data_IF_167810127943
#
_entry.id   IF_167810127943
#
_cell.length_a   1.000
_cell.length_b   1.000
_cell.length_c   1.000
_cell.angle_alpha   90.00
_cell.angle_beta   90.00
_cell.angle_gamma   90.00
#
_symmetry.space_group_name_H-M   'P 1'
#
loop_
_entity.id
_entity.type
_entity.pdbx_description
1 polymer ?
#
# COMPACT_ATOMS: atom_id res chain seq x y z
N UNK A 1 -0.52 21.40 2.65
CA UNK A 1 -0.05 20.36 2.83
C UNK A 1 -0.70 19.44 4.27
N UNK A 2 -2.08 19.35 4.18
CA UNK A 2 -2.69 19.26 5.38
C UNK A 2 -2.95 17.69 5.56
N UNK A 3 -2.23 16.47 5.62
CA UNK A 3 -2.69 14.93 5.20
C UNK A 3 -2.41 14.35 6.31
N UNK A 4 -2.51 14.41 7.64
CA UNK A 4 -2.04 13.75 8.88
C UNK A 4 -2.78 14.68 10.20
N UNK A 5 -4.36 14.21 9.63
CA UNK A 5 -5.35 14.59 10.78
C UNK A 5 -4.95 13.76 11.79
N UNK A 6 -4.88 13.08 13.72
CA UNK A 6 -5.01 12.30 14.19
C UNK A 6 -6.42 11.57 14.21
N UNK A 7 -6.44 10.57 14.39
CA UNK A 7 -7.37 9.42 14.50
C UNK A 7 -8.57 9.95 16.09
N UNK A 8 -9.75 10.59 15.46
CA UNK A 8 -11.01 10.95 16.01
C UNK A 8 -12.24 10.47 15.25
N UNK A 9 -12.28 9.60 14.69
CA UNK A 9 -13.31 8.83 13.99
C UNK A 9 -13.69 7.51 14.33
N UNK A 10 -13.43 6.71 14.91
CA UNK A 10 -14.00 5.50 15.18
C UNK A 10 -15.19 5.80 16.20
N UNK A 11 -15.40 6.72 17.25
CA UNK A 11 -16.86 6.51 17.56
C UNK A 11 -18.22 7.61 16.68
N UNK A 12 -17.48 8.15 15.88
CA UNK A 12 -17.97 9.08 14.92
C UNK A 12 -18.95 8.00 14.07
N UNK A 13 -17.85 7.07 13.05
CA UNK A 13 -18.20 6.12 12.50
C UNK A 13 -19.62 5.32 13.13
N UNK A 14 -19.25 4.69 14.58
CA UNK A 14 -20.10 4.00 15.02
C UNK A 14 -21.85 4.79 15.37
N UNK A 15 -21.61 6.13 15.73
CA UNK A 15 -22.55 7.19 15.80
C UNK A 15 -23.40 7.44 14.78
N UNK A 16 -22.95 7.40 13.72
CA UNK A 16 -23.24 7.96 12.49
C UNK A 16 -24.25 6.21 11.74
N UNK A 17 -23.53 5.22 11.81
CA UNK A 17 -24.56 3.90 11.88
C UNK A 17 -25.62 3.98 12.81
N UNK A 18 -25.31 4.12 13.93
CA UNK A 18 -26.58 4.04 14.95
C UNK A 18 -27.20 5.62 14.23
N UNK A 19 -27.53 6.36 13.90
CA UNK A 19 -27.86 7.51 13.17
C UNK A 19 -28.86 7.00 12.10
N UNK A 20 -28.07 6.30 11.41
CA UNK A 20 -28.58 5.94 10.09
C UNK A 20 -29.78 4.92 10.35
N UNK A 21 -29.68 4.05 11.34
CA UNK A 21 -30.18 3.02 11.83
C UNK A 21 -31.49 2.99 12.52
N UNK A 22 -31.25 3.69 13.89
CA UNK A 22 -32.29 4.29 14.53
C UNK A 22 -33.41 5.06 14.24
N UNK A 23 -33.28 5.49 13.22
CA UNK A 23 -34.72 6.12 12.70
C UNK A 23 -35.51 5.16 11.76
N UNK A 24 -34.95 4.13 11.26
CA UNK A 24 -35.46 3.05 10.98
C UNK A 24 -35.50 2.06 12.02
N UNK A 25 -35.48 1.35 12.82
CA UNK A 25 -36.01 0.68 14.06
C UNK A 25 -36.92 1.48 14.45
N UNK A 26 -36.58 2.82 15.28
CA UNK A 26 -37.79 3.53 15.73
C UNK A 26 -39.09 3.50 14.85
N UNK A 27 -39.42 3.67 13.41
CA UNK A 27 -40.13 3.80 12.70
C UNK A 27 -41.00 2.32 12.95
N UNK A 28 -39.60 1.08 12.19
CA UNK A 28 -40.04 -0.26 12.75
C UNK A 28 -41.13 -0.26 13.84
N UNK A 29 -40.65 0.00 14.94
CA UNK A 29 -40.82 -0.25 16.25
C UNK A 29 -42.53 0.63 16.57
N UNK A 30 -42.49 1.96 15.75
CA UNK A 30 -43.96 2.38 16.02
C UNK A 30 -44.95 1.79 15.48
N UNK A 31 -44.92 1.58 13.97
CA UNK A 31 -45.55 0.56 13.52
C UNK A 31 -46.14 -0.94 14.21
N UNK A 32 -44.83 -1.41 14.21
CA UNK A 32 -45.31 -2.77 15.13
C UNK A 32 -46.08 -2.35 16.89
N UNK A 33 -45.93 -1.64 17.10
CA UNK A 33 -46.36 -1.22 18.66
C UNK A 33 -47.53 -0.13 18.70
N UNK A 34 -47.78 0.95 17.53
CA UNK A 34 -48.15 1.88 17.57
C UNK A 34 -49.44 2.01 17.29
N UNK A 35 -50.06 0.61 16.57
CA UNK A 35 -51.40 0.66 15.49
C UNK A 35 -52.00 -1.19 16.13
N UNK A 36 -52.46 -0.67 17.04
CA UNK A 36 -53.43 -1.74 18.18
C UNK A 36 -54.99 -2.44 17.29
N UNK A 37 -54.76 -1.95 15.92
CA UNK A 37 -55.71 -2.98 15.03
C UNK A 37 -56.00 -3.94 13.94
N UNK A 38 -56.85 -4.50 14.09
CA UNK A 38 -56.26 -5.70 12.39
C UNK A 38 -55.98 -4.97 11.38
N UNK A 39 -56.35 -3.92 11.28
CA UNK A 39 -55.90 -3.00 9.97
C UNK A 39 -53.81 -3.01 9.74
N UNK A 40 -53.47 -2.42 10.73
CA UNK A 40 -52.50 -1.84 11.11
C UNK A 40 -51.15 -2.99 10.99
N UNK A 41 -51.68 -4.32 10.89
CA UNK A 41 -50.78 -5.61 10.70
C UNK A 41 -50.06 -5.62 9.27
N UNK A 42 -50.74 -5.43 8.36
CA UNK A 42 -49.81 -5.46 7.03
C UNK A 42 -49.10 -3.92 6.55
N UNK A 43 -49.30 -3.01 7.03
CA UNK A 43 -48.27 -1.58 6.86
C UNK A 43 -47.15 -2.03 7.73
N UNK A 44 -47.54 -2.23 9.15
CA UNK A 44 -46.20 -2.97 10.19
C UNK A 44 -45.44 -3.66 9.40
N UNK A 45 -45.65 -4.84 8.65
CA UNK A 45 -44.61 -5.80 7.95
C UNK A 45 -43.98 -5.23 7.16
N UNK A 46 -45.14 -3.71 5.98
CA UNK A 46 -44.03 -3.40 5.42
C UNK A 46 -43.00 -2.66 5.53
N UNK A 47 -43.11 -1.77 6.45
CA UNK A 47 -42.40 -1.19 7.54
C UNK A 47 -40.91 -1.56 7.84
N UNK A 48 -41.21 -3.09 8.61
CA UNK A 48 -40.48 -3.86 9.40
C UNK A 48 -39.46 -4.07 7.93
N UNK A 49 -39.79 -4.53 6.78
CA UNK A 49 -39.00 -5.44 5.45
C UNK A 49 -38.00 -4.33 5.21
N UNK A 50 -39.00 -3.08 4.82
CA UNK A 50 -38.09 -1.44 4.82
C UNK A 50 -36.93 -1.43 5.23
N UNK A 51 -37.23 -1.25 6.67
CA UNK A 51 -36.01 -1.11 7.65
C UNK A 51 -34.78 -2.38 7.64
N UNK A 52 -35.27 -3.11 7.64
CA UNK A 52 -34.89 -4.53 7.72
C UNK A 52 -33.53 -4.67 6.12
N UNK A 53 -33.91 -4.18 4.86
CA UNK A 53 -33.30 -3.60 3.93
C UNK A 53 -32.19 -2.25 3.75
N UNK A 54 -32.82 -1.42 4.38
CA UNK A 54 -32.38 -0.19 4.72
C UNK A 54 -31.14 -0.80 5.66
N UNK A 55 -31.24 -1.52 6.51
CA UNK A 55 -30.05 -1.99 7.52
C UNK A 55 -28.85 -3.06 6.67
N UNK A 56 -29.72 -4.03 5.85
CA UNK A 56 -28.59 -4.83 5.50
C UNK A 56 -28.19 -3.76 4.61
N UNK A 57 -28.82 -2.86 3.44
CA UNK A 57 -28.20 -2.12 2.36
C UNK A 57 -26.95 -1.06 3.18
N UNK A 58 -26.90 -0.52 4.21
CA UNK A 58 -26.44 0.38 4.80
C UNK A 58 -25.20 -0.51 5.57
N UNK A 59 -25.43 -1.53 6.10
CA UNK A 59 -23.88 -2.64 6.10
C UNK A 59 -23.23 -3.02 5.03
N UNK A 60 -24.18 -3.25 3.75
CA UNK A 60 -23.31 -3.53 2.72
C UNK A 60 -22.53 -2.69 2.00
N UNK A 61 -22.80 -1.43 2.43
CA UNK A 61 -22.33 -0.19 1.98
C UNK A 61 -20.94 0.16 3.02
N UNK A 62 -21.28 0.18 4.00
CA UNK A 62 -19.93 -0.24 5.12
C UNK A 62 -19.19 -0.81 4.75
N UNK A 63 -19.10 -2.64 4.22
CA UNK A 63 -18.22 -3.70 4.48
C UNK A 63 -17.40 -3.46 2.69
N UNK A 64 -18.45 -3.37 1.48
CA UNK A 64 -18.59 -2.98 0.47
C UNK A 64 -17.59 -1.83 0.00
N UNK A 65 -18.02 -0.36 0.49
CA UNK A 65 -17.12 0.88 0.52
C UNK A 65 -17.31 1.07 -0.95
N UNK A 66 -17.83 1.13 -1.98
CA UNK A 66 -17.85 1.58 -3.27
C UNK A 66 -17.41 2.83 -3.47
N UNK A 67 -16.70 3.65 -4.38
CA UNK A 67 -16.05 4.57 -4.47
C UNK A 67 -16.84 6.04 -4.24
N UNK A 68 -17.99 5.68 -4.66
CA UNK A 68 -18.83 6.76 -4.79
C UNK A 68 -19.19 7.20 -3.11
N UNK A 69 -19.81 5.93 -2.28
CA UNK A 69 -20.20 6.16 -0.75
C UNK A 69 -18.65 6.95 -0.10
N UNK A 70 -18.03 6.09 -0.31
CA UNK A 70 -16.42 7.31 0.60
C UNK A 70 -16.49 8.28 0.14
N UNK A 71 -16.68 8.88 -1.44
CA UNK A 71 -16.53 10.37 -1.72
C UNK A 71 -17.94 10.97 -1.32
N UNK A 72 -18.38 10.54 -0.86
CA UNK A 72 -20.07 10.75 -0.25
C UNK A 72 -19.91 11.33 1.50
N UNK A 73 -19.37 10.32 1.89
CA UNK A 73 -18.86 10.25 3.47
C UNK A 73 -18.09 11.24 3.68
N UNK A 74 -17.03 11.29 2.68
CA UNK A 74 -15.95 12.41 3.20
C UNK A 74 -16.09 13.97 2.19
N UNK A 75 -17.02 13.96 1.82
CA UNK A 75 -17.84 15.55 1.59
C UNK A 75 -18.80 16.19 2.81
N UNK A 76 -19.08 14.80 3.58
CA UNK A 76 -20.09 15.04 5.12
C UNK A 76 -19.06 15.47 5.63
N UNK A 77 -17.42 15.57 5.84
CA UNK A 77 -16.55 15.60 6.51
C UNK A 77 -16.39 14.29 7.57
N UNK A 78 -16.56 13.56 7.46
CA UNK A 78 -16.04 12.33 7.83
C UNK A 78 -15.32 11.49 7.36
N UNK A 79 -14.23 11.71 7.62
CA UNK A 79 -12.54 11.22 7.38
C UNK A 79 -12.41 10.18 8.17
N UNK A 80 -12.06 9.01 8.13
CA UNK A 80 -11.25 8.11 8.43
C UNK A 80 -10.04 8.01 8.42
N UNK A 81 -9.01 7.79 9.33
CA UNK A 81 -8.00 7.26 8.77
C UNK A 81 -7.54 6.47 7.74
N UNK A 82 -6.81 7.00 6.81
CA UNK A 82 -6.51 6.19 6.04
C UNK A 82 -5.59 4.78 6.56
N UNK A 83 -6.33 4.11 5.63
CA UNK A 83 -5.63 2.50 5.96
C UNK A 83 -4.39 2.01 5.28
N UNK A 84 -3.45 0.75 5.36
CA UNK A 84 -2.14 0.99 4.60
C UNK A 84 -2.93 -0.27 3.02
N UNK A 85 -4.13 -0.47 3.09
CA UNK A 85 -4.37 -0.59 1.48
C UNK A 85 -5.30 0.64 0.59
N UNK A 86 -5.62 1.48 1.25
CA UNK A 86 -6.12 3.05 1.05
C UNK A 86 -4.53 3.58 0.64
N UNK A 87 -3.54 3.52 1.09
CA UNK A 87 -2.37 3.69 0.46
C UNK A 87 -1.73 2.95 -0.71
N UNK A 88 -1.66 1.95 -0.68
CA UNK A 88 -1.54 0.57 -1.78
C UNK A 88 -2.28 1.18 -3.41
N UNK A 89 -3.66 1.73 -3.15
CA UNK A 89 -4.83 2.07 -4.08
C UNK A 89 -4.21 3.33 -4.64
N UNK A 90 -3.75 4.31 -3.68
CA UNK A 90 -3.30 5.67 -3.79
C UNK A 90 -1.99 5.16 -5.27
N UNK A 91 -1.11 4.08 -4.93
CA UNK A 91 0.12 3.68 -5.49
C UNK A 91 1.72 3.98 -4.94
N UNK A 92 0.94 3.99 -3.77
CA UNK A 92 2.28 3.92 -3.07
C UNK A 92 2.38 2.62 -2.51
N UNK A 93 4.05 2.06 -2.64
CA UNK A 93 4.42 0.89 -2.66
C UNK A 93 5.83 1.17 -1.28
N UNK A 94 5.93 0.42 0.05
CA UNK A 94 7.03 -0.03 0.76
C UNK A 94 7.65 -0.62 0.81
N UNK A 95 8.83 -1.47 1.08
CA UNK A 95 9.98 -2.45 1.51
C UNK A 95 10.12 -1.76 2.43
N UNK A 96 10.11 -3.27 3.51
CA UNK A 96 10.28 -2.94 4.84
C UNK A 96 12.16 -3.52 5.02
N UNK A 97 13.05 -2.72 6.03
CA UNK A 97 13.99 -2.90 6.88
C UNK A 97 14.56 -4.51 7.02
N UNK A 98 13.59 -5.20 7.50
CA UNK A 98 13.06 -6.73 7.69
C UNK A 98 12.71 -7.01 6.73
N UNK A 99 12.97 -8.03 5.57
CA UNK A 99 12.25 -8.81 4.73
C UNK A 99 11.21 -8.95 4.55
N UNK A 100 9.68 -8.83 4.21
CA UNK A 100 8.44 -9.71 4.54
C UNK A 100 7.96 -10.26 3.32
N UNK A 101 8.62 -11.94 3.11
CA UNK A 101 7.75 -12.55 2.08
C UNK A 101 7.07 -13.38 2.70
N UNK A 102 6.13 -14.19 1.64
CA UNK A 102 5.67 -15.07 1.72
C UNK A 102 6.53 -16.24 1.93
N UNK A 103 6.98 -17.05 2.71
CA UNK A 103 8.37 -17.82 2.48
C UNK A 103 7.86 -18.72 2.46
N UNK A 104 6.83 -19.22 2.68
CA UNK A 104 6.24 -20.63 1.67
C UNK A 104 5.40 -20.65 0.41
N UNK A 105 5.49 -19.74 -0.46
CA UNK A 105 4.96 -19.50 -1.24
C UNK A 105 6.15 -19.43 -2.20
N UNK A 106 5.69 -19.44 -3.65
CA UNK A 106 7.25 -19.40 -4.75
C UNK A 106 7.52 -17.92 -4.95
N UNK A 107 8.09 -17.66 -5.83
CA UNK A 107 8.54 -16.37 -6.10
C UNK A 107 7.78 -15.74 -6.82
N UNK A 108 7.23 -16.46 -7.78
CA UNK A 108 6.02 -15.82 -8.88
C UNK A 108 4.63 -15.58 -8.10
N UNK A 109 4.22 -16.66 -7.26
CA UNK A 109 3.13 -16.62 -6.37
C UNK A 109 3.15 -15.15 -5.36
N UNK A 110 4.68 -14.85 -5.27
CA UNK A 110 4.64 -13.84 -4.20
C UNK A 110 4.45 -12.48 -4.95
N UNK A 111 5.04 -12.23 -6.18
CA UNK A 111 4.56 -11.05 -7.25
C UNK A 111 3.33 -10.98 -7.21
N UNK A 112 2.64 -12.35 -7.29
CA UNK A 112 0.95 -12.46 -8.08
C UNK A 112 0.36 -11.71 -6.70
N UNK A 113 0.60 -11.81 -5.75
CA UNK A 113 0.24 -11.07 -4.56
C UNK A 113 0.01 -9.73 -5.00
N UNK A 114 1.09 -9.79 -4.87
CA UNK A 114 1.58 -7.62 -5.49
C UNK A 114 0.02 -7.33 -6.13
N UNK A 115 -0.17 -8.02 -7.25
CA UNK A 115 -0.86 -7.29 -8.24
C UNK A 115 -2.47 -7.67 -7.87
N UNK A 116 -3.01 -7.87 -6.92
CA UNK A 116 -4.20 -8.29 -6.39
C UNK A 116 -4.81 -7.21 -6.36
N UNK A 117 -4.37 -5.45 -6.22
CA UNK A 117 -5.12 -4.31 -6.19
C UNK A 117 -5.78 -4.25 -7.82
N UNK A 118 -4.66 -5.41 -8.66
CA UNK A 118 -5.41 -4.63 -10.18
C UNK A 118 -6.10 -5.74 -10.53
N UNK A 119 -6.21 -7.14 -9.84
CA UNK A 119 -7.14 -7.75 -10.53
C UNK A 119 -8.83 -7.64 -10.20
N UNK A 120 -9.50 -8.08 -10.95
CA UNK A 120 -10.97 -7.91 -10.80
C UNK A 120 -11.05 -9.26 -11.11
N UNK A 121 -11.19 -10.24 -11.19
CA UNK A 121 -11.37 -11.59 -10.36
C UNK A 121 -13.05 -11.37 -9.01
N UNK A 122 -14.06 -11.94 -9.96
CA UNK A 122 -14.99 -12.07 -8.98
C UNK A 122 -14.98 -13.25 -7.96
N UNK A 123 -15.48 -13.47 -7.06
CA UNK A 123 -16.07 -14.76 -6.32
C UNK A 123 -16.26 -15.62 -7.01
N UNK A 124 -17.36 -15.00 -7.61
CA UNK A 124 -18.69 -16.08 -8.75
C UNK A 124 -17.70 -16.65 -10.23
N UNK A 125 -17.13 -15.68 -10.51
CA UNK A 125 -16.20 -15.77 -11.37
C UNK A 125 -14.58 -16.65 -11.26
N UNK A 126 -14.32 -16.89 -10.28
CA UNK A 126 -13.26 -17.72 -9.76
C UNK A 126 -13.57 -18.94 -9.49
N UNK A 127 -14.77 -19.48 -9.09
CA UNK A 127 -15.43 -20.24 -8.76
C UNK A 127 -15.77 -21.25 -10.21
N UNK A 128 -16.50 -20.47 -11.21
CA UNK A 128 -16.96 -20.84 -12.15
C UNK A 128 -15.83 -21.43 -13.70
N UNK A 129 -14.70 -20.51 -13.08
CA UNK A 129 -13.81 -20.69 -13.90
C UNK A 129 -13.81 -20.07 -15.46
N UNK A 130 -14.52 -18.96 -15.44
CA UNK A 130 -14.75 -18.37 -17.07
C UNK A 130 -13.73 -17.87 -17.35
N UNK A 131 -13.70 -18.09 -19.46
CA UNK A 131 -12.72 -17.50 -19.91
C UNK A 131 -11.97 -16.55 -19.72
N UNK A 132 -13.11 -15.57 -19.21
CA UNK A 132 -12.29 -14.23 -18.85
C UNK A 132 -11.46 -13.78 -18.00
N UNK A 133 -11.79 -15.16 -16.83
CA UNK A 133 -10.75 -15.30 -15.61
C UNK A 133 -9.59 -15.74 -15.53
N UNK A 134 -9.70 -17.09 -16.60
CA UNK A 134 -8.55 -17.87 -17.09
C UNK A 134 -7.65 -17.03 -17.65
N UNK A 135 -8.02 -15.99 -19.06
CA UNK A 135 -7.29 -14.46 -19.43
C UNK A 135 -6.81 -13.80 -18.69
N UNK A 136 -7.33 -13.48 -17.24
CA UNK A 136 -6.66 -12.59 -16.92
C UNK A 136 -5.34 -13.00 -16.08
N UNK A 137 -5.72 -14.78 -15.47
CA UNK A 137 -4.63 -15.05 -14.11
C UNK A 137 -3.49 -15.34 -15.79
N UNK A 138 -3.50 -15.72 -16.57
CA UNK A 138 -3.07 -15.80 -17.60
C UNK A 138 -1.65 -14.47 -17.90
N UNK A 139 -2.43 -13.51 -18.17
CA UNK A 139 -2.09 -11.80 -18.24
C UNK A 139 -0.97 -11.86 -17.29
N UNK A 140 -1.65 -12.22 -15.61
CA UNK A 140 -0.98 -11.67 -14.17
C UNK A 140 -0.05 -12.53 -14.79
N UNK A 141 0.49 -13.96 -14.56
CA UNK A 141 1.46 -15.01 -14.73
C UNK A 141 2.31 -13.99 -15.39
N UNK A 142 1.81 -13.76 -16.99
CA UNK A 142 3.30 -13.35 -17.46
C UNK A 142 3.69 -12.39 -17.44
N UNK A 143 2.96 -10.90 -16.89
CA UNK A 143 3.52 -10.02 -16.07
C UNK A 143 4.45 -10.39 -14.96
N UNK A 144 4.17 -11.15 -14.28
CA UNK A 144 4.88 -11.58 -12.95
C UNK A 144 6.19 -12.43 -13.41
N UNK A 145 6.31 -13.03 -14.50
CA UNK A 145 7.31 -13.70 -14.95
C UNK A 145 8.46 -12.24 -15.20
N UNK A 146 7.93 -11.57 -16.62
CA UNK A 146 8.60 -10.38 -16.73
C UNK A 146 9.20 -9.53 -15.55
N UNK A 147 8.49 -9.33 -14.45
CA UNK A 147 9.19 -8.70 -13.23
C UNK A 147 9.93 -9.67 -12.88
N UNK A 148 10.30 -10.87 -12.74
CA UNK A 148 11.03 -11.91 -12.05
C UNK A 148 12.39 -11.50 -13.34
N UNK A 149 12.05 -11.37 -14.16
CA UNK A 149 13.22 -10.75 -15.20
C UNK A 149 13.90 -9.46 -15.10
N UNK A 150 12.76 -8.68 -14.84
CA UNK A 150 13.41 -7.33 -14.66
C UNK A 150 14.25 -7.18 -13.81
N UNK A 151 13.98 -8.03 -12.64
CA UNK A 151 14.73 -8.13 -10.99
C UNK A 151 16.08 -9.02 -11.14
N UNK A 152 16.16 -9.70 -12.09
CA UNK A 152 17.02 -10.47 -12.59
C UNK A 152 16.70 -12.12 -11.62
N UNK A 153 15.68 -12.31 -11.51
CA UNK A 153 15.34 -14.09 -11.26
C UNK A 153 14.78 -14.35 -11.66
N UNK A 154 15.05 -14.10 -13.03
CA UNK A 154 14.50 -15.39 -14.26
C UNK A 154 15.02 -16.52 -14.09
N UNK A 155 14.07 -17.78 -13.93
CA UNK A 155 14.25 -19.35 -13.69
C UNK A 155 14.50 -19.59 -12.29
N UNK A 156 13.79 -18.66 -11.06
CA UNK A 156 13.52 -18.66 -10.31
C UNK A 156 12.10 -18.49 -10.01
N UNK A 157 11.34 -19.21 -10.72
CA UNK A 157 9.53 -18.64 -10.63
C UNK A 157 9.23 -19.84 -9.60
N UNK A 158 9.56 -20.67 -9.29
CA UNK A 158 8.98 -22.04 -9.03
C UNK A 158 9.77 -21.95 -7.54
N UNK A 159 11.11 -21.11 -7.49
CA UNK A 159 11.56 -21.08 -5.99
C UNK A 159 10.84 -21.23 -5.42
N UNK A 160 10.61 -21.61 -3.79
CA UNK A 160 10.11 -21.01 -2.64
C UNK A 160 11.06 -19.21 -2.15
N UNK A 161 10.36 -18.74 -1.55
CA UNK A 161 10.94 -17.69 -0.88
C UNK A 161 11.75 -17.92 0.17
N UNK A 162 11.49 -18.59 1.25
CA UNK A 162 12.32 -19.01 2.09
C UNK A 162 13.83 -20.15 1.31
N UNK A 163 13.96 -20.41 0.21
CA UNK A 163 15.12 -21.10 -0.30
C UNK A 163 16.07 -20.36 -1.07
N UNK A 164 15.19 -19.19 -1.60
CA UNK A 164 16.28 -18.16 -2.01
C UNK A 164 17.17 -17.30 -1.37
N UNK A 165 18.76 -16.80 -1.58
CA UNK A 165 19.96 -16.01 -0.93
C UNK A 165 19.00 -14.86 -0.91
N UNK A 166 19.38 -14.18 0.38
CA UNK A 166 19.10 -12.77 1.18
C UNK A 166 19.08 -11.90 0.23
N UNK A 167 19.94 -11.46 -0.60
CA UNK A 167 19.86 -10.70 -1.98
C UNK A 167 18.65 -10.86 -3.01
N UNK A 168 18.52 -12.12 -3.56
CA UNK A 168 16.97 -12.61 -4.28
C UNK A 168 16.17 -12.83 -3.40
N UNK A 169 16.12 -12.57 -2.17
CA UNK A 169 15.05 -12.44 -1.27
C UNK A 169 14.10 -10.96 -1.38
N UNK A 170 15.66 -10.05 -1.22
CA UNK A 170 15.04 -8.54 -1.22
C UNK A 170 14.78 -7.94 -2.97
N UNK A 171 15.34 -8.86 -3.46
CA UNK A 171 15.03 -8.29 -5.02
C UNK A 171 13.81 -9.41 -5.08
N UNK A 172 13.19 -9.91 -4.81
CA UNK A 172 11.73 -10.31 -4.94
C UNK A 172 10.78 -9.81 -4.33
N UNK A 173 11.07 -9.27 -3.06
CA UNK A 173 10.15 -7.94 -2.52
C UNK A 173 10.28 -6.89 -3.01
N UNK A 174 11.42 -6.65 -3.53
CA UNK A 174 11.39 -5.01 -4.91
C UNK A 174 10.21 -5.54 -6.17
N UNK A 175 10.27 -6.66 -6.55
CA UNK A 175 9.92 -7.50 -7.26
C UNK A 175 7.74 -7.42 -6.85
N UNK A 176 7.43 -8.01 -5.88
CA UNK A 176 6.34 -7.65 -5.24
C UNK A 176 5.64 -6.09 -5.16
N UNK A 177 6.61 -5.59 -4.37
CA UNK A 177 6.42 -3.70 -4.76
C UNK A 177 5.73 -3.10 -6.14
N UNK A 178 6.69 -3.53 -6.94
CA UNK A 178 6.14 -3.40 -8.64
C UNK A 178 5.55 -3.59 -9.15
N UNK A 179 4.88 -4.95 -8.66
CA UNK A 179 3.68 -5.42 -8.94
C UNK A 179 2.33 -4.75 -8.60
N UNK A 180 2.23 -3.93 -7.61
CA UNK A 180 1.49 -2.77 -7.95
C UNK A 180 1.10 -2.09 -8.52
N UNK A 181 2.26 -1.74 -9.35
CA UNK A 181 2.78 -0.46 -10.29
C UNK A 181 2.40 1.07 -9.32
N UNK A 182 3.34 0.72 -8.42
CA UNK A 182 3.43 2.05 -7.77
C UNK A 182 3.95 3.33 -8.77
N UNK A 183 3.44 4.68 -8.28
CA UNK A 183 4.12 5.92 -8.19
C UNK A 183 4.89 6.19 -7.56
N UNK A 184 4.86 5.58 -6.56
CA UNK A 184 5.77 6.16 -5.62
C UNK A 184 6.59 4.72 -4.67
N UNK A 185 7.53 4.30 -4.83
CA UNK A 185 8.41 3.57 -3.67
C UNK A 185 8.99 3.70 -3.31
N UNK A 186 8.74 3.08 -1.63
CA UNK A 186 9.36 3.91 -0.81
C UNK A 186 10.40 2.39 -0.42
N UNK A 187 11.83 2.89 -0.24
CA UNK A 187 13.05 1.95 -0.14
C UNK A 187 13.80 2.08 1.71
N UNK A 188 13.85 0.91 2.14
CA UNK A 188 14.11 0.86 3.43
C UNK A 188 15.68 0.12 3.53
N UNK A 189 16.77 1.16 3.63
CA UNK A 189 17.88 0.40 4.01
C UNK A 189 18.03 -0.67 2.66
N UNK A 190 17.86 -0.68 1.06
CA UNK A 190 17.30 -1.86 0.32
C UNK A 190 18.95 -2.55 0.21
N UNK A 191 20.06 -1.95 0.57
CA UNK A 191 21.68 -2.82 0.07
C UNK A 191 22.12 -3.26 1.82
N UNK A 192 21.46 -2.94 2.47
CA UNK A 192 21.69 -3.74 3.87
C UNK A 192 22.14 -4.74 3.83
N UNK A 193 23.27 -5.03 4.33
CA UNK A 193 23.91 -6.68 4.34
C UNK A 193 24.11 -7.36 3.12
N UNK A 194 24.72 -6.80 1.80
CA UNK A 194 24.19 -6.87 0.91
C UNK A 194 26.49 -6.96 0.45
N UNK A 195 27.00 -7.78 -0.25
CA UNK A 195 28.14 -7.37 -0.49
C UNK A 195 28.24 -6.50 -2.03
N UNK A 196 29.67 -5.60 -2.08
CA UNK A 196 29.91 -4.63 -2.83
C UNK A 196 29.00 -4.90 -4.44
N UNK A 197 29.36 -5.97 -4.56
CA UNK A 197 28.81 -6.42 -6.07
C UNK A 197 27.29 -6.56 -6.01
N UNK A 198 26.45 -7.35 -4.81
CA UNK A 198 25.16 -6.56 -4.96
C UNK A 198 24.89 -5.71 -4.60
N UNK A 199 25.36 -4.89 -4.04
CA UNK A 199 24.93 -3.50 -3.50
C UNK A 199 25.18 -2.94 -5.15
N UNK A 200 26.06 -2.98 -6.00
CA UNK A 200 25.91 -2.25 -7.24
C UNK A 200 25.01 -2.65 -7.94
N UNK A 201 24.24 -4.27 -8.46
CA UNK A 201 23.66 -4.80 -8.72
C UNK A 201 21.89 -4.09 -8.32
N UNK A 202 22.31 -3.54 -7.34
CA UNK A 202 20.81 -3.40 -6.51
C UNK A 202 20.88 -1.94 -6.64
N UNK A 203 22.00 -0.92 -6.56
CA UNK A 203 21.93 0.38 -7.06
C UNK A 203 21.27 0.61 -8.76
N UNK A 204 22.04 -0.42 -9.63
CA UNK A 204 21.79 -0.13 -10.99
C UNK A 204 19.64 -0.47 -10.90
N UNK A 205 19.77 -1.55 -10.15
CA UNK A 205 17.99 -2.08 -10.35
C UNK A 205 17.15 -0.55 -10.16
N UNK A 206 17.73 -0.15 -9.18
CA UNK A 206 17.07 0.88 -8.50
C UNK A 206 17.02 1.93 -9.38
N UNK A 207 17.40 2.59 -10.23
CA UNK A 207 18.04 3.41 -11.23
C UNK A 207 17.06 3.30 -12.51
N UNK A 208 17.04 1.61 -12.97
CA UNK A 208 16.46 1.05 -14.17
C UNK A 208 14.97 1.35 -13.38
N UNK A 209 14.48 1.06 -11.96
CA UNK A 209 13.06 1.18 -11.90
C UNK A 209 12.21 2.71 -11.92
N UNK A 210 13.76 3.68 -11.21
CA UNK A 210 12.96 4.68 -12.05
C UNK A 210 13.06 5.10 -13.51
N UNK A 211 13.86 5.29 -14.45
CA UNK A 211 14.41 5.26 -15.74
C UNK A 211 12.85 4.80 -16.79
N UNK A 212 13.24 3.67 -16.26
CA UNK A 212 12.37 2.67 -17.59
C UNK A 212 10.80 2.40 -16.69
N UNK A 213 10.57 2.60 -15.64
CA UNK A 213 9.36 2.43 -14.78
C UNK A 213 8.21 3.77 -14.32
N UNK A 214 9.08 4.96 -14.58
CA UNK A 214 8.68 6.09 -14.05
C UNK A 214 8.25 6.16 -12.70
N UNK A 215 8.68 5.31 -11.91
CA UNK A 215 8.26 5.24 -10.37
C UNK A 215 9.01 6.30 -9.80
N UNK A 216 8.67 7.21 -8.85
CA UNK A 216 9.39 8.46 -8.34
C UNK A 216 9.62 7.30 -6.73
N UNK A 217 10.86 6.97 -6.18
CA UNK A 217 11.48 6.24 -5.48
C UNK A 217 12.07 7.06 -4.32
N UNK A 218 11.82 6.96 -2.76
CA UNK A 218 11.57 7.73 -1.71
C UNK A 218 12.91 6.89 -1.09
N UNK A 219 14.23 7.25 -1.65
CA UNK A 219 15.19 6.28 -0.57
C UNK A 219 16.24 6.15 0.90
N UNK A 220 15.89 5.69 1.96
CA UNK A 220 16.33 6.17 3.12
C UNK A 220 18.15 5.27 2.97
N UNK A 221 18.88 5.56 3.39
CA UNK A 221 20.30 4.97 3.12
C UNK A 221 21.30 5.77 3.85
N UNK A 222 22.38 4.92 3.96
CA UNK A 222 23.21 5.18 5.14
C UNK A 222 24.97 5.34 4.23
N UNK A 223 24.78 4.66 2.96
CA UNK A 223 25.69 4.28 2.47
C UNK A 223 26.03 5.76 1.45
N UNK A 224 26.58 6.67 2.00
CA UNK A 224 26.60 8.07 0.83
C UNK A 224 27.04 7.65 -0.81
N UNK A 225 28.02 6.17 -1.27
CA UNK A 225 28.18 6.13 -1.69
C UNK A 225 27.05 5.72 -2.93
N UNK A 226 26.12 5.00 -2.44
CA UNK A 226 24.90 4.75 -3.21
C UNK A 226 24.41 5.84 -3.12
N UNK A 227 23.62 6.46 -1.77
CA UNK A 227 22.97 7.84 -2.15
C UNK A 227 23.48 8.74 -3.36
N UNK A 228 24.85 9.06 -3.12
CA UNK A 228 25.54 10.15 -4.30
C UNK A 228 25.16 9.62 -5.94
N UNK A 229 25.32 8.49 -5.86
CA UNK A 229 25.51 7.85 -7.15
C UNK A 229 24.11 7.84 -8.06
N UNK A 230 22.55 7.41 -7.33
CA UNK A 230 21.29 7.31 -7.83
C UNK A 230 20.69 8.39 -7.32
N UNK A 231 20.94 9.67 -6.36
CA UNK A 231 19.20 10.26 -6.10
C UNK A 231 19.56 11.75 -6.66
N UNK A 232 18.66 12.09 -7.26
CA UNK A 232 18.69 13.55 -7.50
C UNK A 232 18.18 14.58 -6.74
N UNK A 233 17.92 14.36 -5.40
CA UNK A 233 18.08 15.18 -4.80
C UNK A 233 18.33 14.35 -3.17
N UNK A 234 18.93 15.22 -2.16
CA UNK A 234 19.09 14.18 -1.22
C UNK A 234 18.60 15.56 0.24
N UNK A 235 18.11 14.93 1.25
CA UNK A 235 17.86 15.50 2.43
C UNK A 235 18.36 14.56 3.55
N UNK A 236 19.27 15.52 4.45
CA UNK A 236 20.79 14.77 5.15
C UNK A 236 20.03 14.97 6.48
N UNK A 237 19.56 13.68 7.25
CA UNK A 237 18.95 13.94 8.68
C UNK A 237 20.40 13.47 9.63
N UNK A 238 20.41 14.50 10.78
CA UNK A 238 21.43 13.97 12.00
C UNK A 238 20.64 14.34 13.42
N UNK A 239 20.46 13.08 14.02
CA UNK A 239 19.52 12.93 15.55
C UNK A 239 18.01 13.71 15.17
N UNK A 240 17.84 13.49 14.24
CA UNK A 240 16.14 13.32 13.52
C UNK A 240 15.97 15.19 13.24
N UNK A 241 17.16 16.03 12.83
CA UNK A 241 16.97 17.22 12.51
C UNK A 241 17.59 17.07 11.20
N UNK A 242 17.13 17.75 10.33
CA UNK A 242 17.48 18.01 8.95
C UNK A 242 18.72 19.13 8.93
N UNK A 243 19.71 18.50 8.49
CA UNK A 243 20.84 19.57 8.45
C UNK A 243 21.15 20.31 7.68
N UNK A 244 20.86 19.77 6.30
CA UNK A 244 21.35 19.88 5.15
C UNK A 244 20.07 19.10 3.74
N UNK A 245 20.26 19.85 2.65
CA UNK A 245 18.88 19.58 1.57
C UNK A 245 19.79 20.44 0.26
N UNK A 246 19.98 19.08 -0.80
CA UNK A 246 20.09 19.83 -2.08
C UNK A 246 20.90 18.64 -3.13
N UNK A 247 21.04 19.33 -3.66
CA UNK A 247 21.71 18.22 -4.92
C UNK A 247 23.15 17.49 -4.40
N UNK A 248 23.43 15.95 -5.19
CA UNK A 248 24.43 15.28 -4.50
C UNK A 248 25.61 16.02 -4.59
N UNK A 249 25.97 16.75 -5.10
CA UNK A 249 27.48 17.65 -5.58
C UNK A 249 27.35 18.43 -4.66
N UNK A 250 26.04 19.64 -4.11
CA UNK A 250 26.34 20.65 -2.70
C UNK A 250 26.12 19.75 -1.45
N UNK A 251 25.77 18.80 -1.43
CA UNK A 251 25.77 17.37 -0.13
C UNK A 251 27.01 17.12 0.12
N UNK A 252 27.82 16.89 -1.21
CA UNK A 252 29.43 16.55 -0.59
C UNK A 252 29.87 17.28 -0.16
N UNK A 253 29.86 18.79 -0.58
CA UNK A 253 30.62 19.88 -0.17
C UNK A 253 30.09 20.76 1.02
N UNK A 254 29.09 20.36 1.59
CA UNK A 254 28.53 20.83 2.86
C UNK A 254 29.64 20.28 4.31
N UNK A 255 30.02 21.12 4.73
CA UNK A 255 30.93 21.02 5.77
C UNK A 255 30.28 20.04 6.92
N UNK A 256 28.60 20.65 7.11
CA UNK A 256 27.81 19.98 8.31
C UNK A 256 27.15 18.66 8.41
N UNK A 257 27.49 18.47 7.09
CA UNK A 257 27.29 16.88 6.21
C UNK A 257 28.80 16.30 6.39
N UNK A 258 29.72 16.69 6.41
CA UNK A 258 31.49 16.29 6.58
C UNK A 258 31.21 15.86 7.88
N UNK A 259 31.00 17.01 8.47
CA UNK A 259 31.46 16.58 10.21
C UNK A 259 30.44 15.84 10.96
N UNK A 260 29.21 15.61 10.48
CA UNK A 260 27.97 14.47 11.21
C UNK A 260 28.37 13.26 10.65
N UNK A 261 28.95 13.26 9.39
CA UNK A 261 29.22 11.61 8.76
C UNK A 261 30.78 11.01 9.19
N UNK A 262 31.91 12.08 9.19
CA UNK A 262 33.40 11.41 9.72
C UNK A 262 33.72 11.82 11.05
N UNK A 263 32.54 12.78 11.72
CA UNK A 263 32.78 12.86 12.93
C UNK A 263 33.84 14.23 13.38
N UNK A 264 33.39 14.99 14.29
CA UNK A 264 34.01 16.12 14.57
C UNK A 264 35.20 16.29 14.99
N UNK A 265 36.10 16.78 14.16
CA UNK A 265 37.41 16.73 13.31
C UNK A 265 37.84 16.48 12.24
N UNK A 266 37.45 16.26 11.16
CA UNK A 266 37.94 15.60 9.95
C UNK A 266 37.63 17.04 9.27
N UNK A 267 37.38 18.33 9.73
CA UNK A 267 37.42 19.44 8.91
C UNK A 267 38.66 20.47 9.48
N UNK A 268 39.50 19.59 10.60
CA UNK A 268 40.42 20.61 11.39
C UNK A 268 41.69 20.32 10.22
N UNK A 269 41.80 19.88 9.46
CA UNK A 269 43.43 19.07 8.64
C UNK A 269 43.11 19.76 6.90
N UNK A 270 42.53 20.81 6.61
CA UNK A 270 43.49 21.44 5.44
C UNK A 270 43.15 23.02 5.53
#
# INVERSE_FOLDING_TARGET
>A
MDLVRPARGEGRESLLLLAAVVPFVAVAAYFLYGVGGEAGFYPGVGAVVLAMLGFVTALLLNIVRPAWYSRFVARLGITRPARPNDMVEAGLARTFQNIRLYKSLTAIENILIGMHPHLRASFLGSLLRTPKIAAEEAAAEAEARELLKFVGLEGLENELGRNLPYGSQRLLEIARALAGRPKLLLLDEPAAGMNPKETAEMTALIRRIRDERGTTILLIEHDMRVVMDISDRITVLDHGEKIAEGLPAEIRANSRVIEAYLGRGATAGH
#
